data_IF_243511494484
#
_entry.id   IF_243511494484
#
_cell.length_a   1.000
_cell.length_b   1.000
_cell.length_c   1.000
_cell.angle_alpha   90.00
_cell.angle_beta   90.00
_cell.angle_gamma   90.00
#
_symmetry.space_group_name_H-M   'P 1'
#
loop_
_entity.id
_entity.type
_entity.pdbx_description
1 polymer ?
#
# COMPACT_ATOMS: atom_id res chain seq x y z
N UNK A 1 27.61 -31.96 -0.67
CA UNK A 1 27.57 -30.83 -1.04
C UNK A 1 26.62 -29.98 -0.26
N UNK A 2 27.16 -28.97 -0.22
CA UNK A 2 26.41 -27.80 0.17
C UNK A 2 25.90 -27.12 -1.09
N UNK A 3 24.18 -27.04 -1.59
CA UNK A 3 23.87 -26.36 -2.44
C UNK A 3 24.17 -24.85 -2.59
N UNK A 4 24.38 -24.23 -3.68
CA UNK A 4 25.02 -22.85 -3.57
C UNK A 4 23.63 -21.93 -4.36
N UNK A 5 22.49 -22.98 -4.55
CA UNK A 5 21.78 -22.60 -5.50
C UNK A 5 20.36 -22.05 -4.74
N UNK A 6 20.50 -20.77 -5.94
CA UNK A 6 18.97 -19.60 -5.09
C UNK A 6 17.85 -20.47 -4.58
N UNK A 7 17.82 -19.88 -3.44
CA UNK A 7 16.51 -20.74 -2.54
C UNK A 7 15.32 -19.57 -3.13
N UNK A 8 15.37 -18.59 -3.31
CA UNK A 8 13.95 -17.63 -3.17
C UNK A 8 13.55 -18.15 -5.05
N UNK A 9 13.87 -18.72 -5.98
CA UNK A 9 13.35 -19.45 -7.02
C UNK A 9 12.86 -20.57 -6.52
N UNK A 10 13.03 -21.13 -5.50
CA UNK A 10 11.97 -22.33 -5.28
C UNK A 10 10.59 -22.03 -4.62
N UNK A 11 10.81 -20.36 -4.07
CA UNK A 11 9.35 -20.09 -4.11
C UNK A 11 8.77 -19.15 -4.75
N UNK A 12 9.56 -18.72 -5.67
CA UNK A 12 8.88 -17.84 -6.79
C UNK A 12 8.42 -18.91 -8.04
N UNK A 13 8.91 -20.35 -7.78
CA UNK A 13 8.37 -21.46 -8.71
C UNK A 13 7.32 -21.85 -8.38
N UNK A 14 7.16 -21.93 -6.82
CA UNK A 14 5.55 -22.26 -6.58
C UNK A 14 4.50 -21.14 -6.62
N UNK A 15 4.79 -19.78 -6.48
CA UNK A 15 3.80 -18.45 -6.52
C UNK A 15 3.57 -18.18 -8.38
N UNK A 16 4.20 -19.40 -9.18
CA UNK A 16 4.17 -18.87 -10.61
C UNK A 16 4.83 -17.67 -11.12
N UNK A 17 5.75 -17.09 -10.62
CA UNK A 17 6.47 -15.83 -10.40
C UNK A 17 7.85 -15.91 -10.98
N UNK A 18 8.46 -17.19 -11.23
CA UNK A 18 9.18 -17.42 -11.98
C UNK A 18 9.15 -17.14 -13.65
N UNK A 19 10.25 -16.85 -14.61
CA UNK A 19 10.24 -16.95 -15.72
C UNK A 19 10.17 -18.03 -16.78
N UNK A 20 9.77 -18.13 -17.76
CA UNK A 20 10.20 -19.83 -18.94
C UNK A 20 11.47 -19.86 -18.56
N UNK A 21 12.70 -19.06 -18.87
CA UNK A 21 13.58 -19.34 -18.60
C UNK A 21 14.43 -19.80 -17.19
N UNK A 22 14.14 -19.38 -16.31
CA UNK A 22 14.93 -19.81 -15.23
C UNK A 22 13.48 -20.44 -14.19
N UNK A 23 12.61 -21.25 -14.93
CA UNK A 23 11.73 -21.94 -14.93
C UNK A 23 12.20 -23.75 -15.13
N UNK A 24 12.71 -23.62 -16.25
CA UNK A 24 13.85 -24.69 -17.11
C UNK A 24 15.00 -25.00 -16.08
N UNK A 25 15.37 -23.32 -15.92
CA UNK A 25 16.66 -24.09 -15.48
C UNK A 25 16.53 -24.93 -13.97
N UNK A 26 15.92 -24.06 -13.44
CA UNK A 26 15.01 -24.67 -11.82
C UNK A 26 15.23 -26.07 -11.86
N UNK A 27 14.46 -26.56 -13.29
CA UNK A 27 13.69 -27.74 -13.45
C UNK A 27 14.75 -29.13 -13.11
N UNK A 28 15.93 -28.24 -14.24
CA UNK A 28 16.97 -29.41 -14.72
C UNK A 28 18.15 -29.19 -13.22
N UNK A 29 18.20 -28.31 -12.45
CA UNK A 29 19.01 -28.20 -11.25
C UNK A 29 18.11 -29.48 -9.98
N UNK A 30 16.76 -29.27 -9.61
CA UNK A 30 16.30 -30.18 -8.97
C UNK A 30 16.29 -31.72 -9.33
N UNK A 31 16.62 -32.21 -10.69
CA UNK A 31 16.57 -33.47 -11.25
C UNK A 31 17.85 -33.89 -10.55
N UNK A 32 19.06 -32.96 -10.60
CA UNK A 32 20.37 -33.45 -9.53
C UNK A 32 20.66 -33.08 -8.49
N UNK A 33 19.51 -32.32 -7.90
CA UNK A 33 20.33 -31.72 -6.78
C UNK A 33 19.23 -32.21 -6.02
N UNK A 34 19.76 -33.17 -4.82
CA UNK A 34 18.66 -34.10 -3.38
C UNK A 34 18.65 -32.74 -2.58
N UNK A 35 19.26 -31.54 -2.39
CA UNK A 35 18.62 -30.75 -0.99
C UNK A 35 17.42 -29.90 -1.42
N UNK A 36 17.94 -29.41 -2.66
CA UNK A 36 16.78 -28.51 -3.08
C UNK A 36 15.43 -29.51 -3.55
N UNK A 37 15.02 -30.68 -3.72
CA UNK A 37 14.06 -31.51 -4.15
C UNK A 37 13.16 -31.46 -2.82
N UNK A 38 13.80 -31.96 -2.06
CA UNK A 38 14.00 -32.17 -0.08
C UNK A 38 13.12 -30.94 0.34
N UNK A 39 13.93 -29.08 -0.01
CA UNK A 39 13.08 -28.35 0.52
C UNK A 39 11.71 -28.11 -0.63
N UNK A 40 12.16 -28.08 -1.55
CA UNK A 40 10.79 -27.44 -2.68
C UNK A 40 9.28 -28.95 -2.26
N UNK A 41 9.44 -29.82 -2.02
CA UNK A 41 8.78 -30.92 -1.58
C UNK A 41 8.02 -30.19 -0.19
N UNK A 42 8.84 -29.95 0.83
CA UNK A 42 8.80 -29.52 2.53
C UNK A 42 7.59 -28.27 2.15
N UNK A 43 7.69 -27.25 1.16
CA UNK A 43 7.10 -26.05 0.92
C UNK A 43 5.99 -26.30 0.51
N UNK A 44 6.03 -27.54 -1.11
CA UNK A 44 4.43 -27.76 -1.01
C UNK A 44 3.69 -28.42 0.03
N UNK A 45 4.17 -29.30 0.59
CA UNK A 45 3.58 -29.93 1.72
C UNK A 45 2.95 -28.62 3.15
N UNK A 46 3.70 -27.87 3.20
CA UNK A 46 3.31 -26.23 3.72
C UNK A 46 2.43 -26.03 3.36
N UNK A 47 2.32 -25.47 2.00
CA UNK A 47 1.43 -24.87 1.30
C UNK A 47 -0.22 -25.04 0.93
N UNK A 48 -0.04 -26.87 0.75
CA UNK A 48 -1.11 -27.78 0.65
C UNK A 48 -1.64 -27.58 2.00
N UNK A 49 -0.90 -27.56 3.30
CA UNK A 49 -1.63 -27.45 4.53
C UNK A 49 -2.17 -26.32 4.86
N UNK A 50 -1.52 -25.34 4.45
CA UNK A 50 -2.50 -23.88 4.50
C UNK A 50 -3.86 -23.70 3.24
N UNK A 51 -3.71 -24.90 2.43
CA UNK A 51 -4.86 -24.40 1.40
C UNK A 51 -5.99 -25.32 2.05
N UNK A 52 -5.71 -26.42 2.61
CA UNK A 52 -6.93 -27.10 3.47
C UNK A 52 -7.62 -26.89 4.29
N UNK A 53 -6.80 -25.33 4.71
CA UNK A 53 -7.36 -25.18 6.14
C UNK A 53 -8.80 -24.64 5.88
N UNK A 54 -9.84 -24.63 6.80
CA UNK A 54 -10.82 -25.14 6.52
C UNK A 54 -11.25 -23.46 6.59
N UNK A 55 -12.56 -23.23 5.28
CA UNK A 55 -12.76 -22.08 4.39
C UNK A 55 -13.62 -21.48 5.65
N UNK A 56 -13.63 -20.49 6.04
CA UNK A 56 -14.11 -19.57 7.48
C UNK A 56 -15.23 -19.23 6.64
N UNK A 57 -16.21 -19.12 7.31
CA UNK A 57 -17.78 -18.77 6.56
C UNK A 57 -17.60 -17.22 7.26
N UNK A 58 -17.66 -16.66 6.18
CA UNK A 58 -17.69 -15.29 6.33
C UNK A 58 -18.65 -14.26 6.42
N UNK A 59 -18.42 -13.41 7.64
CA UNK A 59 -19.98 -12.42 8.16
C UNK A 59 -20.48 -11.60 7.27
N UNK A 60 -21.84 -11.83 7.46
CA UNK A 60 -22.32 -11.00 6.00
C UNK A 60 -21.55 -9.37 5.66
N UNK A 61 -21.61 -9.22 6.88
CA UNK A 61 -20.71 -7.85 6.51
C UNK A 61 -19.35 -7.52 5.64
N UNK A 62 -18.63 -8.70 5.84
CA UNK A 62 -17.44 -8.68 5.44
C UNK A 62 -18.02 -9.28 3.73
N UNK A 63 -18.76 -9.43 3.44
CA UNK A 63 -19.25 -10.14 1.96
C UNK A 63 -19.96 -9.06 1.59
N UNK A 64 -20.71 -8.13 2.07
CA UNK A 64 -21.10 -6.99 1.62
C UNK A 64 -20.03 -6.13 1.16
N UNK A 65 -18.86 -5.58 2.40
CA UNK A 65 -17.69 -4.48 2.04
C UNK A 65 -16.83 -4.87 0.60
N UNK A 66 -16.40 -6.80 0.61
CA UNK A 66 -15.81 -7.25 -0.48
C UNK A 66 -16.38 -7.33 -1.97
N UNK A 67 -17.85 -7.34 -1.63
CA UNK A 67 -18.22 -6.86 -3.23
C UNK A 67 -18.12 -5.11 -3.87
N UNK A 68 -18.32 -4.28 -2.38
CA UNK A 68 -18.50 -2.69 -2.62
C UNK A 68 -16.47 -2.58 -3.26
N UNK A 69 -15.92 -3.45 -2.67
CA UNK A 69 -14.39 -2.90 -3.22
C UNK A 69 -14.18 -3.66 -4.19
N UNK A 70 -14.51 -4.84 -4.72
CA UNK A 70 -15.18 -5.45 -5.94
C UNK A 70 -14.95 -4.58 -7.01
N UNK A 71 -16.75 -4.11 -6.96
CA UNK A 71 -17.04 -2.77 -7.85
C UNK A 71 -16.19 -1.74 -8.15
N UNK A 72 -15.41 -1.38 -7.04
CA UNK A 72 -14.79 0.05 -7.42
C UNK A 72 -13.28 -0.22 -8.08
N UNK A 73 -13.05 -1.38 -7.44
CA UNK A 73 -11.52 -2.18 -8.63
C UNK A 73 -12.19 -2.27 -9.83
N UNK A 74 -13.45 -2.77 -10.33
CA UNK A 74 -13.93 -2.77 -11.57
C UNK A 74 -14.10 -1.42 -12.50
N UNK A 75 -14.57 -0.35 -11.67
CA UNK A 75 -15.02 1.08 -12.33
C UNK A 75 -13.70 1.57 -12.40
N UNK A 76 -12.46 1.57 -11.69
CA UNK A 76 -11.68 2.06 -11.46
C UNK A 76 -10.48 1.36 -13.13
N UNK A 77 -10.75 0.18 -13.31
CA UNK A 77 -10.04 -0.38 -14.14
C UNK A 77 -10.81 -0.40 -15.74
N UNK A 78 -11.84 -0.19 -15.37
CA UNK A 78 -12.77 0.56 -17.26
C UNK A 78 -12.10 2.42 -17.07
N UNK A 79 -11.99 2.85 -16.26
CA UNK A 79 -11.49 4.17 -16.24
C UNK A 79 -10.07 4.22 -16.64
N UNK A 80 -9.29 3.05 -16.82
CA UNK A 80 -7.83 3.27 -17.38
C UNK A 80 -7.25 3.73 -18.73
N UNK A 81 -8.75 3.71 -19.71
CA UNK A 81 -8.29 4.27 -21.14
C UNK A 81 -8.41 6.00 -20.79
N UNK A 82 -8.66 6.73 -19.92
CA UNK A 82 -8.26 7.86 -19.88
C UNK A 82 -7.24 8.22 -18.57
N UNK A 83 -5.91 8.86 -18.82
CA UNK A 83 -5.11 9.64 -18.00
C UNK A 83 -5.55 10.32 -17.35
N UNK A 84 -6.27 10.11 -16.40
CA UNK A 84 -7.05 10.81 -15.02
C UNK A 84 -5.93 11.67 -14.09
N UNK A 85 -5.61 13.03 -15.03
CA UNK A 85 -4.45 13.82 -14.12
C UNK A 85 -5.23 14.04 -12.47
N UNK A 86 -4.45 13.32 -11.32
CA UNK A 86 -4.53 13.42 -10.11
C UNK A 86 -4.84 14.74 -9.90
N UNK A 87 -6.08 15.62 -9.65
CA UNK A 87 -6.34 16.47 -9.16
C UNK A 87 -5.58 17.00 -7.40
N UNK A 88 -5.30 18.16 -6.92
CA UNK A 88 -4.90 18.69 -5.88
C UNK A 88 -5.97 18.22 -4.60
N UNK A 89 -7.44 18.82 -5.40
CA UNK A 89 -8.24 18.34 -4.65
C UNK A 89 -8.54 16.73 -3.97
N UNK A 90 -8.65 16.12 -5.14
CA UNK A 90 -8.64 14.81 -5.19
C UNK A 90 -7.38 14.19 -4.06
N UNK A 91 -6.05 14.60 -3.99
CA UNK A 91 -5.37 14.64 -2.68
C UNK A 91 -5.82 14.47 -1.49
N UNK A 92 -6.39 16.10 -1.62
CA UNK A 92 -6.82 16.91 -0.31
C UNK A 92 -7.69 15.55 0.60
N UNK A 93 -8.77 15.28 -0.79
CA UNK A 93 -9.98 14.99 -0.22
C UNK A 93 -9.66 13.14 0.46
N UNK A 94 -8.69 12.35 -0.25
CA UNK A 94 -7.98 11.36 0.23
C UNK A 94 -7.41 11.54 1.56
N UNK A 95 -6.45 12.51 1.64
CA UNK A 95 -6.03 12.63 3.11
C UNK A 95 -6.95 12.80 4.05
N UNK A 96 -8.48 13.45 4.11
CA UNK A 96 -9.19 14.11 4.43
C UNK A 96 -9.59 12.31 5.10
N UNK A 97 -10.45 11.28 4.15
CA UNK A 97 -10.76 10.34 4.54
C UNK A 97 -9.74 9.44 5.21
N UNK A 98 -8.50 9.52 5.06
CA UNK A 98 -7.11 8.63 5.83
C UNK A 98 -7.71 8.98 7.09
N UNK A 99 -7.52 9.92 7.44
CA UNK A 99 -7.74 10.42 8.87
C UNK A 99 -9.07 10.09 9.59
N UNK A 100 -9.97 10.43 8.82
CA UNK A 100 -11.60 9.80 9.63
C UNK A 100 -11.17 8.57 9.76
N UNK A 101 -10.95 7.81 8.71
CA UNK A 101 -10.90 6.19 8.90
C UNK A 101 -9.81 5.56 10.12
N UNK A 102 -8.82 6.50 10.43
CA UNK A 102 -7.80 6.63 11.28
C UNK A 102 -8.32 6.72 12.35
N UNK A 103 -9.24 7.40 12.78
CA UNK A 103 -10.02 8.30 13.90
C UNK A 103 -10.44 7.21 14.57
N UNK A 104 -11.38 6.35 13.86
CA UNK A 104 -12.56 5.42 14.46
C UNK A 104 -11.97 4.77 15.07
N UNK A 105 -10.54 3.96 15.31
CA UNK A 105 -9.87 3.35 16.32
C UNK A 105 -9.90 4.42 17.60
N UNK A 106 -9.15 5.54 17.36
CA UNK A 106 -9.09 6.16 18.06
C UNK A 106 -10.83 6.38 19.29
N UNK A 107 -11.89 6.82 18.72
CA UNK A 107 -12.89 7.08 18.93
C UNK A 107 -13.36 5.55 19.89
N UNK A 108 -12.63 4.24 19.76
CA UNK A 108 -13.15 3.12 20.85
C UNK A 108 -12.23 2.79 21.72
N UNK A 109 -10.97 3.76 22.07
CA UNK A 109 -10.25 3.42 23.04
C UNK A 109 -10.88 4.36 24.37
N UNK A 110 -10.98 4.00 25.21
CA UNK A 110 -11.60 5.11 26.30
C UNK A 110 -10.82 5.54 27.14
N UNK A 111 -11.06 6.97 27.32
CA UNK A 111 -9.93 8.32 27.12
C UNK A 111 -9.46 8.89 26.52
N UNK A 112 -9.56 8.18 25.12
CA UNK A 112 -9.24 9.43 24.14
C UNK A 112 -10.06 10.40 23.26
N UNK A 113 -11.64 10.35 23.86
CA UNK A 113 -12.40 11.77 23.34
C UNK A 113 -12.23 12.82 23.71
N UNK A 114 -11.27 12.82 24.79
CA UNK A 114 -10.94 14.00 24.32
C UNK A 114 -9.96 15.12 24.01
N UNK A 115 -9.21 14.16 23.38
CA UNK A 115 -8.12 13.91 22.20
C UNK A 115 -8.79 14.72 20.68
N UNK A 116 -9.68 14.15 20.85
CA UNK A 116 -10.29 14.39 18.92
C UNK A 116 -11.10 15.98 19.19
N UNK A 117 -11.32 15.88 20.29
CA UNK A 117 -12.23 17.91 20.54
C UNK A 117 -11.09 19.24 20.95
N UNK A 118 -10.35 18.63 21.06
CA UNK A 118 -8.94 19.53 21.36
C UNK A 118 -8.13 19.75 19.94
N UNK A 119 -7.74 18.62 18.80
CA UNK A 119 -7.33 18.36 17.59
C UNK A 119 -8.30 20.00 16.55
N UNK A 120 -9.69 19.60 16.97
CA UNK A 120 -10.70 20.81 16.08
C UNK A 120 -9.75 22.26 16.90
N UNK A 121 -9.47 22.29 17.48
CA UNK A 121 -9.35 23.61 18.28
C UNK A 121 -7.94 23.98 17.72
N UNK A 122 -6.70 23.18 17.97
CA UNK A 122 -5.45 23.24 17.29
C UNK A 122 -5.56 23.68 15.66
N UNK A 123 -6.35 23.14 14.68
CA UNK A 123 -6.14 23.18 13.57
C UNK A 123 -6.23 24.68 12.93
N UNK A 124 -7.46 25.44 14.05
CA UNK A 124 -7.70 26.66 13.49
C UNK A 124 -6.33 27.52 13.92
N UNK A 125 -5.69 27.32 15.06
CA UNK A 125 -4.16 27.85 15.34
C UNK A 125 -3.40 27.19 14.13
N UNK A 126 -2.75 26.42 14.00
CA UNK A 126 -1.87 26.08 12.99
C UNK A 126 -1.85 26.45 11.66
N UNK A 127 -3.54 26.80 10.90
CA UNK A 127 -3.58 27.87 9.73
C UNK A 127 -3.00 28.94 9.91
N UNK A 128 -2.91 29.91 10.78
CA UNK A 128 -2.58 30.93 10.95
C UNK A 128 -1.05 31.18 10.93
N UNK A 129 0.07 30.21 11.69
CA UNK A 129 1.21 30.24 11.42
C UNK A 129 1.18 29.97 10.12
N UNK A 130 1.06 28.76 9.16
CA UNK A 130 0.97 28.54 8.08
C UNK A 130 0.94 29.85 7.10
N UNK A 131 -0.27 30.04 7.24
CA UNK A 131 -0.33 31.78 6.64
C UNK A 131 0.87 32.49 6.39
N UNK A 132 1.26 32.79 7.39
CA UNK A 132 2.59 33.89 7.82
C UNK A 132 3.37 33.56 7.67
N UNK A 133 4.04 31.80 7.50
CA UNK A 133 5.23 31.36 6.69
C UNK A 133 4.72 31.49 5.18
N UNK A 134 3.75 31.16 4.80
CA UNK A 134 3.33 31.46 2.75
C UNK A 134 3.54 32.82 2.81
N UNK A 135 3.26 33.91 3.58
CA UNK A 135 3.03 35.32 3.48
C UNK A 135 4.90 36.30 2.92
N UNK A 136 5.61 35.24 4.10
CA UNK A 136 6.87 35.37 4.15
C UNK A 136 7.90 34.75 3.28
N UNK A 137 7.04 33.83 2.75
CA UNK A 137 7.90 33.16 1.18
C UNK A 137 7.76 33.50 0.42
N UNK A 138 6.43 34.31 -0.20
CA UNK A 138 5.75 34.96 -1.18
C UNK A 138 6.42 36.64 -1.31
N UNK A 139 6.95 37.14 -0.18
CA UNK A 139 6.86 38.35 0.28
C UNK A 139 9.01 38.82 -0.40
N UNK A 140 9.52 37.10 -0.03
CA UNK A 140 10.37 36.75 -0.28
C UNK A 140 11.17 37.08 -1.55
N UNK A 141 10.41 35.83 -2.21
CA UNK A 141 10.02 35.44 -3.52
C UNK A 141 9.95 36.79 -4.20
N UNK A 142 8.97 37.57 -4.39
CA UNK A 142 9.00 39.05 -5.05
C UNK A 142 9.85 40.07 -4.71
N UNK A 143 10.87 39.94 -3.51
CA UNK A 143 11.59 40.58 -3.45
C UNK A 143 13.21 40.51 -4.53
N UNK A 144 13.48 38.97 -4.54
CA UNK A 144 14.49 38.17 -5.11
C UNK A 144 14.19 38.59 -6.51
N UNK A 145 13.05 38.73 -7.09
CA UNK A 145 12.56 38.89 -8.49
C UNK A 145 12.94 40.48 -8.98
N UNK A 146 12.37 41.53 -8.54
CA UNK A 146 12.45 42.54 -8.52
C UNK A 146 14.18 43.24 -8.37
N UNK A 147 14.96 42.36 -7.82
CA UNK A 147 16.64 42.60 -7.57
C UNK A 147 17.15 41.65 -9.36
N UNK A 148 16.46 41.18 -9.68
CA UNK A 148 16.84 40.44 -10.97
C UNK A 148 16.49 41.35 -12.64
N UNK A 149 15.61 42.40 -11.91
CA UNK A 149 15.48 42.90 -13.21
C UNK A 149 15.80 44.99 -13.53
N UNK A 150 17.22 44.66 -12.73
CA UNK A 150 18.04 46.11 -12.84
C UNK A 150 19.45 45.81 -13.59
N UNK A 151 19.31 44.77 -14.14
CA UNK A 151 20.64 44.60 -14.81
C UNK A 151 19.98 44.94 -16.68
#
# INVERSE_FOLDING_TARGET
MKCTFNHDWLQEYLDNTLTSVERLVLEEHVKGCPECRKELTELKLLLWEIEEMIDVDLPHEAVTVKAQVLSNIRELADCNSATVSFDIKSFVALQNSIIDNTTLFLKVMPGMQYVVNTSKKSAVKGTSVLKKYAAAALKNRTKTLLMRGSI
#
